data_IF_859355073084
#
_entry.id   IF_859355073084
#
_cell.length_a   1.000
_cell.length_b   1.000
_cell.length_c   1.000
_cell.angle_alpha   90.00
_cell.angle_beta   90.00
_cell.angle_gamma   90.00
#
_symmetry.space_group_name_H-M   'P 1'
#
loop_
_entity.id
_entity.type
_entity.pdbx_description
1 polymer ?
#
# COMPACT_ATOMS: atom_id res chain seq x y z
N UNK A 1 10.12 10.55 -3.10
CA UNK A 1 8.97 11.74 -2.73
C UNK A 1 7.13 11.19 -3.28
N UNK A 2 6.71 10.21 -2.08
CA UNK A 2 5.74 9.61 -2.33
C UNK A 2 4.46 10.81 -3.27
N UNK A 3 3.91 10.06 -4.32
CA UNK A 3 3.08 10.54 -5.56
C UNK A 3 1.63 10.21 -5.13
N UNK A 4 0.70 10.94 -4.97
CA UNK A 4 -0.63 11.15 -4.82
C UNK A 4 -1.07 9.96 -5.81
N UNK A 5 -0.71 9.74 -6.69
CA UNK A 5 -1.22 8.72 -7.72
C UNK A 5 -0.47 7.26 -6.82
N UNK A 6 0.01 7.06 -7.00
CA UNK A 6 0.72 5.86 -6.06
C UNK A 6 0.12 5.52 -4.26
N UNK A 7 -0.15 6.72 -3.81
CA UNK A 7 -0.61 6.90 -2.59
C UNK A 7 -1.96 6.20 -2.86
N UNK A 8 -2.73 6.88 -3.43
CA UNK A 8 -4.01 6.55 -3.83
C UNK A 8 -4.53 4.70 -4.33
N UNK A 9 -3.58 4.58 -5.55
CA UNK A 9 -3.54 3.15 -6.10
C UNK A 9 -3.23 2.23 -4.63
N UNK A 10 -2.43 2.35 -4.27
CA UNK A 10 -2.04 1.75 -2.57
C UNK A 10 -3.40 1.33 -1.79
N UNK A 11 -3.53 2.66 -1.62
CA UNK A 11 -4.58 2.65 -0.39
C UNK A 11 -6.47 2.19 -0.98
N UNK A 12 -5.92 2.35 -2.34
CA UNK A 12 -7.59 1.75 -2.93
C UNK A 12 -7.30 -0.10 -2.91
N UNK A 13 -6.00 -0.03 -2.63
CA UNK A 13 -5.77 -1.90 -3.15
C UNK A 13 -6.36 -2.61 -1.69
N UNK A 14 -5.89 -1.49 -0.55
CA UNK A 14 -5.93 -1.76 0.85
C UNK A 14 -8.15 -1.96 0.96
N UNK A 15 -8.23 -1.44 0.65
CA UNK A 15 -9.67 -0.75 0.70
C UNK A 15 -10.54 -2.11 -0.13
N UNK A 16 -9.98 -2.51 -0.87
CA UNK A 16 -10.43 -3.27 -1.77
C UNK A 16 -10.71 -5.12 -1.10
N UNK A 17 -9.26 -4.90 -0.45
CA UNK A 17 -8.82 -6.45 0.18
C UNK A 17 -9.43 -6.53 1.53
N UNK A 18 -9.42 -5.16 2.01
CA UNK A 18 -9.63 -5.32 3.55
C UNK A 18 -11.58 -4.64 4.17
N UNK A 19 -11.76 -4.64 2.83
CA UNK A 19 -13.17 -3.70 2.50
C UNK A 19 -14.55 -5.06 3.59
N UNK A 20 -14.42 -6.31 3.25
CA UNK A 20 -14.67 -7.15 4.02
C UNK A 20 -14.39 -7.28 5.24
N UNK A 21 -13.50 -6.77 6.08
CA UNK A 21 -12.90 -6.84 7.17
C UNK A 21 -13.36 -5.74 8.12
N UNK A 22 -14.12 -4.37 7.14
CA UNK A 22 -14.41 -3.31 7.67
C UNK A 22 -13.23 -1.94 7.73
N UNK A 23 -12.63 -2.32 6.83
CA UNK A 23 -11.53 -1.04 6.55
C UNK A 23 -12.28 -0.18 5.44
N UNK A 24 -12.20 1.04 6.34
CA UNK A 24 -12.32 2.27 5.17
C UNK A 24 -11.78 2.98 5.44
N UNK A 25 -11.51 4.12 4.20
CA UNK A 25 -10.76 4.72 4.46
C UNK A 25 -11.27 6.19 4.23
N UNK A 26 -11.37 7.15 5.28
CA UNK A 26 -11.86 8.48 5.02
C UNK A 26 -10.79 9.38 4.47
N UNK A 27 -11.32 10.60 3.63
CA UNK A 27 -10.52 12.06 3.22
C UNK A 27 -9.37 12.48 3.97
N UNK A 28 -9.72 12.49 5.15
CA UNK A 28 -9.24 13.49 6.61
C UNK A 28 -7.94 11.83 6.73
N UNK A 29 -8.36 10.66 7.15
CA UNK A 29 -7.23 9.96 7.34
C UNK A 29 -6.02 9.11 5.94
N UNK A 30 -7.03 9.65 5.05
CA UNK A 30 -5.93 9.37 3.69
C UNK A 30 -4.88 10.61 3.87
N UNK A 31 -5.14 11.76 4.07
CA UNK A 31 -4.72 13.18 3.96
C UNK A 31 -3.61 13.13 5.23
N UNK A 32 -3.79 12.25 6.09
CA UNK A 32 -2.84 12.39 7.30
C UNK A 32 -1.87 11.09 7.10
N UNK A 33 -2.20 9.85 6.43
CA UNK A 33 -1.33 9.33 6.25
C UNK A 33 -0.01 9.61 4.75
N UNK A 34 -0.63 10.21 4.04
CA UNK A 34 -0.09 10.70 2.78
C UNK A 34 1.29 11.38 3.44
N UNK A 35 0.68 12.68 4.56
CA UNK A 35 1.21 13.92 5.39
C UNK A 35 2.53 12.94 5.86
N UNK A 36 2.38 12.03 6.95
CA UNK A 36 3.05 11.07 7.21
C UNK A 36 4.03 9.80 6.46
N UNK A 37 3.79 10.24 5.20
CA UNK A 37 4.36 9.00 4.20
C UNK A 37 5.10 9.74 3.17
N UNK A 38 4.83 10.98 2.80
CA UNK A 38 5.53 11.81 1.96
C UNK A 38 6.81 11.38 1.52
N UNK A 39 7.29 11.62 2.42
CA UNK A 39 8.79 11.54 2.47
C UNK A 39 9.66 10.47 1.92
N UNK A 40 8.78 9.48 2.08
CA UNK A 40 8.81 7.96 1.58
C UNK A 40 8.70 8.16 0.09
N UNK A 41 9.76 6.85 -0.78
CA UNK A 41 9.65 6.96 -1.66
C UNK A 41 8.39 5.80 -2.16
N UNK A 42 7.85 6.22 -3.71
CA UNK A 42 6.55 5.37 -4.51
C UNK A 42 7.10 4.12 -4.21
N UNK A 43 8.27 3.71 -4.62
CA UNK A 43 8.87 2.21 -4.38
C UNK A 43 8.38 1.89 -3.36
N UNK A 44 9.12 2.14 -1.74
CA UNK A 44 8.88 2.10 -0.33
C UNK A 44 7.73 1.70 -0.54
N UNK A 45 6.62 2.60 -0.51
CA UNK A 45 5.78 2.71 0.13
C UNK A 45 4.93 1.62 -0.81
N UNK A 46 4.76 1.08 -1.94
CA UNK A 46 4.52 0.01 -2.74
C UNK A 46 4.46 -0.96 -2.11
N UNK A 47 5.64 -1.37 -1.70
CA UNK A 47 6.69 -2.35 -1.21
C UNK A 47 5.87 -2.67 0.20
N UNK A 48 5.62 -1.57 1.09
CA UNK A 48 5.56 -2.19 2.38
C UNK A 48 3.91 -2.44 2.32
N UNK A 49 3.03 -1.51 1.40
CA UNK A 49 1.57 -1.95 1.08
C UNK A 49 1.21 -3.67 0.56
N UNK A 50 2.08 -3.84 -0.04
CA UNK A 50 2.62 -5.49 -0.72
C UNK A 50 2.57 -6.08 0.61
N UNK A 51 3.28 -5.48 1.36
CA UNK A 51 3.59 -6.44 2.43
C UNK A 51 2.84 -7.02 3.33
N UNK A 52 2.05 -5.96 3.80
CA UNK A 52 0.54 -5.80 4.60
C UNK A 52 -0.34 -6.27 3.93
N UNK A 53 -0.80 -6.55 2.64
CA UNK A 53 -1.73 -6.81 2.29
C UNK A 53 -1.51 -8.60 2.24
N UNK A 54 -0.14 -9.32 2.09
CA UNK A 54 0.50 -10.42 2.30
C UNK A 54 0.59 -11.01 3.70
N UNK A 55 0.75 -10.22 4.73
CA UNK A 55 1.06 -10.34 5.89
C UNK A 55 0.29 -10.29 6.89
N UNK A 56 -0.53 -9.17 6.63
CA UNK A 56 -1.63 -9.15 7.75
C UNK A 56 -2.85 -9.55 7.12
N UNK A 57 -3.50 -10.41 8.20
CA UNK A 57 -5.31 -10.67 7.94
C UNK A 57 -6.09 -9.79 8.50
N UNK A 58 -5.59 -8.98 9.29
CA UNK A 58 -6.85 -7.62 9.52
C UNK A 58 -6.54 -6.68 8.97
N UNK A 59 -7.69 -5.33 9.25
CA UNK A 59 -7.58 -3.87 8.86
C UNK A 59 -6.31 -3.20 9.49
N UNK A 60 -5.48 -2.86 8.07
CA UNK A 60 -3.85 -2.58 8.41
C UNK A 60 -4.22 -1.37 8.64
N UNK A 61 -3.41 -0.51 9.73
CA UNK A 61 -3.09 0.85 10.31
C UNK A 61 -1.94 1.38 9.44
N UNK A 62 -1.97 3.44 9.44
CA UNK A 62 -0.94 3.25 8.82
C UNK A 62 0.57 3.13 9.35
N UNK A 63 0.38 2.70 11.07
CA UNK A 63 1.87 2.32 11.58
C UNK A 63 1.97 1.33 11.36
N UNK A 64 1.04 0.23 10.51
CA UNK A 64 1.49 -1.04 10.15
C UNK A 64 2.26 -0.96 8.45
N UNK A 65 1.82 0.11 7.81
CA UNK A 65 2.20 0.59 6.74
C UNK A 65 3.84 1.02 6.83
N UNK A 66 3.90 2.12 8.07
CA UNK A 66 4.81 2.52 8.40
C UNK A 66 6.33 1.77 8.86
N UNK A 67 5.70 0.89 9.35
CA UNK A 67 6.40 -0.11 10.25
C UNK A 67 7.19 -1.23 9.59
N UNK A 68 6.01 -1.52 8.45
CA UNK A 68 6.88 -2.56 7.99
C UNK A 68 8.10 -3.06 7.37
N UNK A 69 8.28 -4.11 8.36
CA UNK A 69 9.66 -4.20 8.19
C UNK A 69 10.19 -4.86 6.84
N UNK A 70 10.66 -4.16 6.03
CA UNK A 70 11.23 -4.56 4.47
C UNK A 70 12.43 -5.55 4.74
N UNK A 71 13.05 -5.29 6.04
CA UNK A 71 14.57 -6.00 6.51
C UNK A 71 14.09 -7.75 6.82
N UNK A 72 13.03 -7.90 6.77
CA UNK A 72 12.94 -9.70 7.08
C UNK A 72 12.84 -10.26 5.51
N UNK A 73 14.07 -10.31 5.10
CA UNK A 73 14.71 -11.29 4.48
C UNK A 73 13.86 -12.47 3.88
N UNK A 74 13.26 -12.23 3.20
CA UNK A 74 12.31 -13.57 2.19
C UNK A 74 12.36 -12.73 0.80
N UNK A 75 13.74 -13.19 0.03
CA UNK A 75 13.18 -13.59 -1.50
C UNK A 75 11.90 -13.24 -2.41
N UNK A 76 12.02 -12.42 -2.63
CA UNK A 76 10.96 -12.14 -3.61
C UNK A 76 11.58 -11.26 -5.07
N UNK A 77 11.78 -11.11 -6.06
CA UNK A 77 12.02 -10.24 -7.48
C UNK A 77 11.09 -9.59 -7.50
N UNK A 78 11.23 -8.35 -7.46
CA UNK A 78 10.60 -7.42 -8.92
C UNK A 78 9.06 -7.99 -9.26
N UNK A 79 8.27 -7.76 -8.73
CA UNK A 79 6.77 -8.66 -8.98
C UNK A 79 6.59 -7.02 -9.29
N UNK A 80 7.09 -7.36 -11.11
CA UNK A 80 6.40 -6.40 -12.03
C UNK A 80 5.49 -6.00 -12.54
N UNK A 81 4.07 -4.94 -12.02
CA UNK A 81 3.01 -5.03 -12.41
C UNK A 81 2.55 -4.36 -13.56
N UNK A 82 3.55 -4.60 -14.93
CA UNK A 82 3.27 -4.39 -16.24
C UNK A 82 1.85 -5.38 -16.95
N UNK A 83 1.65 -5.99 -16.07
CA UNK A 83 0.22 -6.59 -16.45
C UNK A 83 -1.06 -6.32 -16.33
N UNK A 84 -1.13 -5.64 -15.20
CA UNK A 84 -2.37 -4.15 -14.89
C UNK A 84 -2.24 -3.48 -16.17
N UNK A 85 -2.02 -3.17 -17.30
CA UNK A 85 -1.95 -1.80 -18.32
C UNK A 85 -2.39 -2.43 -19.51
N UNK A 86 -2.64 -4.16 -19.42
CA UNK A 86 -3.50 -4.56 -20.90
C UNK A 86 -4.73 -5.33 -20.25
N UNK A 87 -5.82 -3.86 -20.36
CA UNK A 87 -6.99 -3.51 -20.61
C UNK A 87 -7.58 -3.10 -21.36
N UNK A 88 -7.48 -3.18 -22.35
CA UNK A 88 -8.54 -2.53 -24.00
C UNK A 88 -8.33 -3.52 -25.18
N UNK A 89 -8.90 -4.46 -25.13
CA UNK A 89 -9.36 -4.74 -26.49
C UNK A 89 -10.94 -4.95 -26.86
#
# INVERSE_FOLDING_TARGET
>A
MLTLKIFKDGVKRLELEFKEKGFTMNKEKAAQWYEYMKDMSDDEFTKRIDWVLKNISYSPSMADIFKADLSSNNTWKDFDFSFLEGGDE
#
